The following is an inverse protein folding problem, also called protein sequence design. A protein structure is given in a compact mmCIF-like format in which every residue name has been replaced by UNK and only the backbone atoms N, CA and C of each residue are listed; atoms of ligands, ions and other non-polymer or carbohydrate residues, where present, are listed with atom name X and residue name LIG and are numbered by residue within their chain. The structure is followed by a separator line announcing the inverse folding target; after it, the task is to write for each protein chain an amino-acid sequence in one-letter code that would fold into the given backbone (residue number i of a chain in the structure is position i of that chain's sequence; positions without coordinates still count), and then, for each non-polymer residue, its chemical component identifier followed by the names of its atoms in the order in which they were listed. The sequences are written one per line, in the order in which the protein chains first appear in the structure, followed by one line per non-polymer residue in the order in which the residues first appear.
data_IF_744754884118
#
_entry.id   IF_744754884118
#
_cell.length_a   1.000
_cell.length_b   1.000
_cell.length_c   1.000
_cell.angle_alpha   90.00
_cell.angle_beta   90.00
_cell.angle_gamma   90.00
#
_symmetry.space_group_name_H-M   'P 1'
#
loop_
_entity.id
_entity.type
_entity.pdbx_description
1 polymer ?
#
# COMPACT_ATOMS: atom_id res chain seq x y z
N UNK A 1 10.24 -25.63 -10.82
CA UNK A 1 11.10 -24.53 -10.77
C UNK A 1 10.43 -23.73 -11.49
N UNK A 2 10.49 -23.26 -12.84
CA UNK A 2 9.67 -21.91 -13.63
C UNK A 2 8.06 -21.65 -13.03
N UNK A 3 7.38 -23.15 -13.05
CA UNK A 3 6.05 -22.61 -12.66
C UNK A 3 6.03 -22.29 -11.04
N UNK A 4 6.60 -23.06 -9.90
CA UNK A 4 6.74 -22.25 -8.74
C UNK A 4 7.40 -20.95 -8.61
N UNK A 5 7.95 -20.48 -9.45
CA UNK A 5 8.47 -18.77 -9.08
C UNK A 5 7.29 -18.08 -9.94
N UNK A 6 6.43 -18.23 -10.73
CA UNK A 6 5.11 -17.80 -11.21
C UNK A 6 4.26 -18.11 -10.47
N UNK A 7 3.92 -18.68 -9.44
CA UNK A 7 2.92 -18.94 -8.87
C UNK A 7 3.23 -18.03 -7.57
N UNK A 8 4.60 -17.77 -7.28
CA UNK A 8 4.65 -17.28 -5.91
C UNK A 8 4.92 -15.42 -6.19
N UNK A 9 4.95 -15.45 -7.62
CA UNK A 9 5.26 -13.69 -8.46
C UNK A 9 3.16 -13.52 -8.35
N UNK A 10 2.35 -14.55 -9.04
CA UNK A 10 1.18 -13.92 -9.16
C UNK A 10 0.52 -14.21 -7.76
N UNK A 11 0.85 -15.26 -6.79
CA UNK A 11 0.00 -15.02 -5.69
C UNK A 11 0.42 -13.90 -4.91
N UNK A 12 2.05 -13.47 -4.57
CA UNK A 12 2.48 -12.04 -3.97
C UNK A 12 1.67 -10.79 -4.41
N UNK A 13 1.67 -11.03 -5.96
CA UNK A 13 0.71 -9.79 -6.36
C UNK A 13 -0.35 -9.69 -6.03
N UNK A 14 -1.22 -10.81 -6.21
CA UNK A 14 -2.90 -10.80 -5.97
C UNK A 14 -2.88 -10.24 -4.26
N UNK A 15 -2.03 -11.51 -3.37
CA UNK A 15 -2.27 -10.83 -2.02
C UNK A 15 -1.80 -9.46 -1.55
N UNK A 16 -0.82 -8.49 -2.49
CA UNK A 16 -0.64 -7.45 -1.91
C UNK A 16 -1.35 -6.40 -2.50
N UNK A 17 -2.35 -6.23 -3.85
CA UNK A 17 -2.93 -5.66 -4.46
C UNK A 17 -4.45 -5.61 -3.90
N UNK A 18 -5.04 -6.78 -3.40
CA UNK A 18 -6.30 -7.24 -2.89
C UNK A 18 -6.43 -7.89 -1.63
N UNK A 19 -5.69 -8.52 -0.84
CA UNK A 19 -6.09 -8.95 0.01
C UNK A 19 -5.58 -7.96 1.14
N UNK A 20 -4.17 -7.51 1.23
CA UNK A 20 -3.58 -6.70 2.17
C UNK A 20 -4.16 -5.52 2.80
N UNK A 21 -5.03 -4.82 1.51
CA UNK A 21 -5.86 -3.64 1.73
C UNK A 21 -7.09 -3.92 2.94
N UNK A 22 -7.75 -4.82 3.03
CA UNK A 22 -8.57 -5.73 3.35
C UNK A 22 -8.14 -6.03 5.21
N UNK A 23 -7.14 -6.46 5.16
CA UNK A 23 -6.71 -6.35 6.18
C UNK A 23 -6.17 -5.83 7.14
N UNK A 24 -5.99 -3.92 6.59
CA UNK A 24 -4.55 -3.20 7.19
C UNK A 24 -5.84 -2.05 7.03
N UNK A 25 -7.11 -1.60 7.00
CA UNK A 25 -7.90 -0.54 6.50
C UNK A 25 -9.16 -0.68 7.80
N UNK A 26 -9.42 0.55 8.08
CA UNK A 26 -10.30 0.48 9.39
C UNK A 26 -12.00 0.21 8.60
N UNK A 27 -12.15 0.68 7.66
CA UNK A 27 -13.47 0.95 7.01
C UNK A 27 -13.04 0.44 5.44
N UNK A 28 -14.09 -0.74 5.15
CA UNK A 28 -13.89 -1.10 3.89
C UNK A 28 -14.41 -0.50 2.69
N UNK A 29 -15.51 0.46 3.25
CA UNK A 29 -16.03 1.85 2.16
C UNK A 29 -14.49 2.86 1.34
N UNK A 30 -13.50 2.95 2.31
CA UNK A 30 -11.90 3.28 1.99
C UNK A 30 -11.07 2.86 1.21
N UNK A 31 -11.11 1.07 1.30
CA UNK A 31 -10.76 0.53 0.39
C UNK A 31 -10.72 0.62 -1.55
N UNK A 32 -10.07 1.23 -1.72
CA UNK A 32 -9.73 1.70 -3.03
C UNK A 32 -9.89 -0.49 -3.94
N UNK A 33 -9.86 -0.10 -4.88
CA UNK A 33 -10.29 -1.61 -5.53
C UNK A 33 -8.91 -1.55 -6.78
N UNK A 34 -8.45 -0.06 -7.03
CA UNK A 34 -6.97 -0.13 -7.88
C UNK A 34 -6.54 1.11 -7.93
N UNK A 35 -5.37 0.77 -7.32
CA UNK A 35 -4.26 1.93 -7.59
C UNK A 35 -2.75 1.73 -8.32
N UNK A 36 -2.30 3.02 -8.81
CA UNK A 36 -0.99 2.79 -9.15
C UNK A 36 0.02 2.48 -8.19
N UNK A 37 -0.53 3.39 -6.72
CA UNK A 37 0.72 2.85 -5.70
C UNK A 37 0.57 1.43 -5.36
N UNK A 38 -0.06 1.04 -5.66
CA UNK A 38 -1.00 -0.19 -5.18
C UNK A 38 -0.09 -1.45 -6.06
N UNK A 39 -0.19 -0.99 -7.46
CA UNK A 39 0.44 -1.57 -8.60
C UNK A 39 1.77 -1.89 -8.45
N UNK A 40 2.72 -0.57 -8.08
CA UNK A 40 4.10 0.02 -7.85
C UNK A 40 4.47 -1.42 -6.59
N UNK A 41 3.84 -0.93 -5.63
CA UNK A 41 4.01 -1.40 -4.64
C UNK A 41 4.17 -3.30 -4.42
N UNK A 42 2.97 -3.48 -5.19
CA UNK A 42 2.74 -5.34 -5.04
C UNK A 42 3.57 -6.22 -5.77
N UNK A 43 3.86 -4.91 -7.68
CA UNK A 43 5.06 -5.85 -8.22
C UNK A 43 6.52 -5.72 -7.51
N UNK A 44 6.65 -4.58 -6.98
CA UNK A 44 7.75 -4.68 -5.94
C UNK A 44 8.19 -5.84 -4.86
N UNK A 45 6.89 -6.10 -4.48
CA UNK A 45 7.08 -7.44 -3.44
C UNK A 45 7.13 -9.13 -3.73
N UNK A 46 6.29 -8.41 -5.27
CA UNK A 46 6.23 -9.97 -6.10
C UNK A 46 8.10 -10.05 -6.70
N UNK A 47 8.59 -9.04 -6.91
CA UNK A 47 9.96 -9.52 -7.52
C UNK A 47 10.80 -9.48 -6.34
N UNK A 48 10.46 -8.78 -4.87
CA UNK A 48 11.26 -9.24 -3.54
C UNK A 48 11.25 -10.69 -2.92
N UNK A 49 10.28 -11.58 -3.38
CA UNK A 49 9.84 -12.87 -3.23
C UNK A 49 10.75 -13.26 -4.59
N UNK A 50 10.59 -13.14 -5.86
CA UNK A 50 11.61 -13.87 -6.81
C UNK A 50 13.17 -13.73 -6.64
N UNK A 51 13.44 -12.41 -5.75
CA UNK A 51 14.63 -12.64 -5.44
C UNK A 51 15.18 -13.36 -4.54
N UNK A 52 14.39 -13.87 -3.61
CA UNK A 52 14.85 -14.45 -2.10
C UNK A 52 14.82 -16.10 -3.06
N UNK A 53 14.13 -16.48 -3.66
CA UNK A 53 14.05 -17.82 -4.92
C UNK A 53 15.47 -17.94 -5.40
N UNK A 54 15.76 -16.41 -6.04
CA UNK A 54 16.94 -16.47 -6.76
C UNK A 54 18.11 -16.93 -6.13
N UNK A 55 18.41 -16.69 -5.00
CA UNK A 55 19.38 -16.54 -3.67
C UNK A 55 19.67 -17.75 -3.20
N UNK A 56 18.10 -18.65 -3.21
CA UNK A 56 18.07 -19.73 -2.22
C UNK A 56 18.12 -21.45 -3.31
N UNK A 57 17.71 -20.72 -4.16
CA UNK A 57 17.99 -21.44 -5.60
C UNK A 57 18.93 -21.40 -6.46
N UNK A 58 20.23 -20.87 -6.24
CA UNK A 58 21.17 -19.85 -7.09
C UNK A 58 20.84 -19.65 -8.72
N UNK A 59 20.17 -18.97 -9.52
CA UNK A 59 20.48 -18.38 -10.37
C UNK A 59 20.39 -16.81 -10.69
N UNK A 60 21.53 -16.33 -11.38
CA UNK A 60 22.18 -15.29 -11.60
C UNK A 60 21.33 -14.74 -12.18
N UNK A 61 20.77 -15.48 -13.53
CA UNK A 61 19.24 -14.93 -14.46
C UNK A 61 18.18 -14.00 -13.41
N UNK A 62 17.64 -14.92 -12.73
CA UNK A 62 16.49 -14.49 -11.54
C UNK A 62 17.44 -13.70 -10.94
N UNK A 63 18.01 -13.32 -10.55
CA UNK A 63 18.43 -12.05 -9.69
C UNK A 63 18.81 -10.51 -10.48
N UNK A 64 19.64 -11.38 -11.44
CA UNK A 64 19.43 -10.01 -12.32
C UNK A 64 18.05 -9.47 -13.18
N UNK A 65 17.40 -9.70 -13.40
CA UNK A 65 16.07 -9.81 -13.93
C UNK A 65 15.43 -8.92 -12.35
N UNK A 66 15.02 -9.94 -11.63
CA UNK A 66 14.80 -9.25 -10.38
C UNK A 66 14.87 -7.98 -9.98
N UNK A 67 16.44 -7.52 -9.48
CA UNK A 67 17.17 -6.38 -9.18
C UNK A 67 16.76 -5.33 -10.31
N UNK A 68 16.53 -5.43 -11.91
CA UNK A 68 16.34 -4.51 -12.52
C UNK A 68 14.63 -4.01 -12.43
N UNK A 69 13.99 -5.50 -12.09
CA UNK A 69 12.67 -5.04 -12.02
C UNK A 69 12.39 -3.91 -10.76
N UNK A 70 12.95 -4.39 -9.68
CA UNK A 70 12.91 -3.59 -8.02
C UNK A 70 13.83 -2.09 -8.68
N UNK A 71 14.53 -1.64 -9.53
CA UNK A 71 14.78 -0.52 -9.83
C UNK A 71 14.02 0.04 -10.09
N UNK A 72 13.41 -0.25 -11.42
CA UNK A 72 12.73 0.41 -12.11
C UNK A 72 11.34 0.58 -11.46
N UNK A 73 10.84 -0.21 -10.67
CA UNK A 73 9.83 0.10 -9.69
C UNK A 73 9.93 1.04 -8.71
N UNK A 74 11.17 0.72 -7.75
CA UNK A 74 11.38 1.53 -7.20
C UNK A 74 11.54 3.26 -7.15
N UNK A 75 12.04 3.49 -8.75
CA UNK A 75 12.06 4.74 -9.26
C UNK A 75 10.07 5.10 -9.20
N UNK A 76 9.66 4.22 -9.82
CA UNK A 76 8.43 4.25 -10.35
C UNK A 76 7.87 4.93 -9.29
N UNK A 77 7.42 4.18 -7.92
CA UNK A 77 7.24 4.58 -6.52
C UNK A 77 7.91 5.92 -6.16
N UNK A 78 9.14 6.14 -6.16
CA UNK A 78 9.63 7.35 -5.92
C UNK A 78 9.26 8.89 -6.74
N UNK A 79 8.74 8.54 -7.43
CA UNK A 79 8.66 10.10 -8.62
C UNK A 79 7.19 9.91 -8.69
N UNK A 80 6.28 8.79 -7.78
CA UNK A 80 4.76 9.07 -8.19
C UNK A 80 4.72 8.93 -9.78
N UNK A 81 5.58 8.16 -10.39
CA UNK A 81 5.13 8.33 -12.03
C UNK A 81 3.61 7.63 -12.64
N UNK A 82 3.11 8.39 -13.64
CA UNK A 82 1.84 8.53 -13.76
C UNK A 82 0.63 8.67 -12.93
N UNK A 83 1.22 9.10 -11.43
CA UNK A 83 -0.16 9.34 -10.49
C UNK A 83 -0.43 10.33 -10.15
N UNK A 84 -2.01 10.25 -11.10
CA UNK A 84 -2.97 11.60 -11.42
C UNK A 84 -3.40 12.39 -9.89
N UNK A 85 -3.54 12.88 -9.64
CA UNK A 85 -4.67 13.85 -8.84
C UNK A 85 -5.65 12.64 -8.00
N UNK A 86 -6.35 12.23 -8.68
CA UNK A 86 -7.87 11.40 -8.25
C UNK A 86 -7.27 10.32 -7.85
N UNK A 87 -5.98 9.22 -8.08
CA UNK A 87 -4.95 8.06 -7.63
C UNK A 87 -4.48 8.60 -6.21
N UNK A 88 -3.99 9.99 -6.26
CA UNK A 88 -3.21 10.39 -5.61
C UNK A 88 -4.37 10.70 -3.93
N UNK A 89 -5.50 10.95 -3.92
CA UNK A 89 -6.68 11.66 -3.06
C UNK A 89 -6.93 9.86 -2.97
N UNK A 90 -7.54 9.01 -3.35
CA UNK A 90 -7.80 7.53 -3.84
C UNK A 90 -6.86 7.17 -2.60
N UNK A 91 -5.42 7.36 -2.66
CA UNK A 91 -4.57 6.48 -2.34
C UNK A 91 -4.37 7.15 -0.79
N UNK A 92 -4.15 8.41 -0.71
CA UNK A 92 -4.53 8.88 0.36
C UNK A 92 -5.88 9.06 1.72
N UNK A 93 -6.77 8.69 0.93
CA UNK A 93 -8.20 8.27 1.41
C UNK A 93 -7.89 6.93 2.34
N UNK A 94 -7.12 5.59 1.56
CA UNK A 94 -6.92 4.67 1.99
C UNK A 94 -5.91 4.11 3.38
N UNK A 95 -4.81 5.42 3.07
CA UNK A 95 -3.31 5.35 3.45
C UNK A 95 -3.95 6.19 5.24
N UNK A 96 -4.64 7.15 5.33
CA UNK A 96 -5.05 7.84 6.74
C UNK A 96 -6.46 6.71 6.49
N UNK A 97 -7.05 5.95 6.08
CA UNK A 97 -7.80 4.60 7.17
C UNK A 97 -7.07 3.80 8.24
N UNK A 98 -5.64 3.54 7.06
CA UNK A 98 -5.14 2.67 7.90
C UNK A 98 -4.09 2.95 9.76
N UNK A 99 -3.77 4.19 9.38
CA UNK A 99 -3.58 5.16 10.42
C UNK A 99 -4.52 4.99 11.51
N UNK A 100 -5.99 5.41 11.07
CA UNK A 100 -7.22 5.10 11.75
C UNK A 100 -6.91 4.03 12.63
N UNK A 101 -6.90 2.74 11.99
CA UNK A 101 -7.40 1.69 12.64
C UNK A 101 -5.90 1.19 13.56
N UNK A 102 -4.87 1.87 13.54
CA UNK A 102 -3.80 1.33 13.89
C UNK A 102 -3.66 2.29 15.54
N UNK A 103 -4.13 3.26 15.19
CA UNK A 103 -4.50 4.44 16.66
C UNK A 103 -5.22 3.92 17.40
N UNK A 104 -6.46 3.53 16.79
CA UNK A 104 -7.78 2.79 17.45
C UNK A 104 -7.06 1.63 18.14
N UNK A 105 -6.72 0.53 17.46
CA UNK A 105 -5.82 -0.59 18.01
C UNK A 105 -4.96 -0.33 19.14
N UNK A 106 -4.26 1.07 19.11
CA UNK A 106 -2.87 1.45 20.27
C UNK A 106 -3.86 1.95 21.24
N UNK A 107 -4.80 2.68 21.41
CA UNK A 107 -5.68 3.44 22.55
C UNK A 107 -6.04 2.19 23.36
N UNK A 108 -6.71 0.95 22.92
CA UNK A 108 -7.28 -0.14 24.27
C UNK A 108 -5.56 -0.55 24.93
N UNK A 109 -4.64 -0.42 24.83
CA UNK A 109 -3.49 -0.94 25.42
C UNK A 109 -3.37 0.06 26.30
N UNK A 110 -2.02 -0.26 26.85
CA UNK A 110 -1.48 0.17 27.90
C UNK A 110 -0.09 0.75 27.92
N UNK A 111 -0.90 2.19 27.68
CA UNK A 111 0.47 3.34 26.56
C UNK A 111 0.99 4.45 27.79
N UNK A 112 1.86 5.20 27.32
CA UNK A 112 1.98 6.71 27.80
C UNK A 112 0.95 7.87 27.38
N UNK A 113 0.89 8.56 28.34
CA UNK A 113 -0.23 10.01 28.30
C UNK A 113 0.06 10.34 26.93
N UNK A 114 1.49 10.33 26.68
CA UNK A 114 1.44 11.28 25.61
C UNK A 114 1.33 10.38 24.42
N UNK A 115 1.78 9.88 24.57
CA UNK A 115 1.84 8.51 22.83
C UNK A 115 -0.32 8.34 22.89
N UNK A 116 -0.89 8.55 23.61
CA UNK A 116 -2.22 8.52 23.75
C UNK A 116 -3.14 9.57 23.51
N UNK A 117 -2.51 11.21 23.87
CA UNK A 117 -2.62 12.38 23.45
C UNK A 117 -2.25 12.00 21.42
N UNK A 118 -0.99 11.70 21.21
CA UNK A 118 -0.81 11.77 19.92
C UNK A 118 -1.80 10.63 19.25
N UNK A 119 -2.50 9.78 19.67
CA UNK A 119 -3.01 8.59 19.04
C UNK A 119 -4.26 9.33 18.74
N UNK A 120 -4.70 10.30 19.88
CA UNK A 120 -6.04 10.86 19.75
C UNK A 120 -6.18 11.88 18.80
N UNK A 121 -4.80 12.81 18.78
CA UNK A 121 -4.66 13.69 17.77
C UNK A 121 -4.67 13.16 16.17
N UNK A 122 -4.14 11.92 16.00
CA UNK A 122 -4.06 11.12 14.62
C UNK A 122 -5.85 10.77 14.51
N UNK A 123 -6.63 10.05 15.02
CA UNK A 123 -7.78 10.10 14.53
C UNK A 123 -8.17 11.13 14.38
N UNK A 124 -8.81 12.56 14.81
CA UNK A 124 -9.36 13.62 14.63
C UNK A 124 -9.09 14.37 13.59
N UNK A 125 -7.64 14.52 13.05
CA UNK A 125 -7.04 15.18 12.35
C UNK A 125 -7.04 14.67 10.84
N UNK A 126 -6.71 12.86 10.93
CA UNK A 126 -6.78 12.02 9.51
C UNK A 126 -8.69 12.13 9.53
N UNK A 127 -9.61 12.04 9.99
CA UNK A 127 -10.81 11.48 9.53
C UNK A 127 -10.94 12.81 9.18
N UNK A 128 -10.58 14.20 9.52
CA UNK A 128 -11.07 15.21 8.88
C UNK A 128 -10.54 15.52 7.28
N UNK A 129 -9.29 15.22 7.40
CA UNK A 129 -8.78 15.29 5.92
C UNK A 129 -9.32 14.04 4.88
N UNK A 130 -9.73 12.71 5.67
CA UNK A 130 -10.47 11.86 4.93
C UNK A 130 -11.55 12.64 3.84
N UNK A 131 -12.21 13.41 4.90
CA UNK A 131 -13.50 13.95 4.92
C UNK A 131 -13.51 15.52 3.68
N UNK A 132 -12.55 16.33 3.57
CA UNK A 132 -11.77 16.63 2.75
C UNK A 132 -11.47 16.49 1.08
N UNK A 133 -10.34 15.21 1.40
CA UNK A 133 -10.37 14.44 0.64
C UNK A 133 -11.52 13.77 -1.13
N UNK A 134 -12.72 13.21 0.30
CA UNK A 134 -14.17 12.37 -0.14
C UNK A 134 -14.20 13.82 -1.39
N UNK A 135 -14.34 15.44 -0.51
CA UNK A 135 -15.37 16.44 -0.93
C UNK A 135 -14.69 16.93 -2.33
N UNK A 136 -13.30 16.38 -2.13
CA UNK A 136 -12.57 17.20 -4.11
C UNK A 136 -13.18 15.85 -4.92
N UNK A 137 -12.80 14.82 -4.62
CA UNK A 137 -13.24 13.80 -5.30
C UNK A 137 -14.93 13.96 -6.05
N UNK A 138 -15.48 14.00 -4.90
CA UNK A 138 -17.08 14.53 -5.62
C UNK A 138 -17.07 15.95 -6.29
N UNK A 139 -16.71 16.48 -6.15
CA UNK A 139 -16.82 18.04 -7.20
C UNK A 139 -15.63 17.38 -8.43
N UNK A 140 -14.88 17.14 -8.32
CA UNK A 140 -14.34 16.34 -9.45
C UNK A 140 -15.43 15.59 -10.44
N UNK A 141 -16.15 14.91 -9.65
CA UNK A 141 -17.08 13.67 -10.65
C UNK A 141 -18.45 14.73 -11.19
N UNK A 142 -18.52 15.81 -10.31
CA UNK A 142 -19.81 16.78 -11.01
C UNK A 142 -19.43 17.32 -12.42
N UNK A 143 -17.85 17.67 -12.40
CA UNK A 143 -17.75 18.51 -13.65
C UNK A 143 -17.58 17.46 -14.94
#
# INVERSE_FOLDING_TARGET
MYSMVLSMFLGSFIIQMYIMPFVMTSKVKHIQLFSLNKFYNSIFMAFSMVFIQGITEPSILLIIITLFGMHIFYFAIKYQFMVDEENYLLDMIEHHSMALQTSKQLLEKSITIETRRLALNILETQEKEIQQMQKILDFSNMV
#
